data_IF_227553511609
#
_entry.id   IF_227553511609
#
_cell.length_a   1.000
_cell.length_b   1.000
_cell.length_c   1.000
_cell.angle_alpha   90.00
_cell.angle_beta   90.00
_cell.angle_gamma   90.00
#
_symmetry.space_group_name_H-M   'P 1'
#
loop_
_entity.id
_entity.type
_entity.pdbx_description
1 polymer ?
#
# COMPACT_ATOMS: atom_id res chain seq x y z
N UNK A 1 1.60 9.93 -2.18
CA UNK A 1 1.12 10.18 -0.75
C UNK A 1 0.15 9.29 -0.83
N UNK A 2 -0.34 8.14 -0.32
CA UNK A 2 -1.38 7.34 -0.16
C UNK A 2 -2.48 8.05 1.06
N UNK A 3 -2.25 9.52 1.68
CA UNK A 3 -3.13 10.44 2.02
C UNK A 3 -4.61 9.82 1.61
N UNK A 4 -4.99 10.33 0.17
CA UNK A 4 -6.47 9.92 0.21
C UNK A 4 -6.80 8.31 -0.04
N UNK A 5 -6.09 7.03 0.68
CA UNK A 5 -7.10 6.36 0.71
C UNK A 5 -6.74 5.92 1.92
N UNK A 6 -6.50 6.86 3.17
CA UNK A 6 -7.00 6.78 4.66
C UNK A 6 -8.41 6.98 5.00
N UNK A 7 -9.49 7.00 3.64
CA UNK A 7 -10.58 6.89 4.90
C UNK A 7 -11.55 5.58 3.82
N UNK A 8 -10.35 4.75 3.37
CA UNK A 8 -10.67 3.31 2.74
C UNK A 8 -10.27 2.38 3.66
N UNK A 9 -8.72 2.84 4.21
CA UNK A 9 -7.67 2.43 5.43
C UNK A 9 -8.38 1.92 6.45
N UNK A 10 -9.33 2.85 7.11
CA UNK A 10 -10.32 3.58 7.95
C UNK A 10 -11.69 3.09 8.33
N UNK A 11 -12.21 2.07 7.20
CA UNK A 11 -13.53 2.12 7.63
C UNK A 11 -14.63 3.04 7.53
N UNK A 12 -14.37 4.32 6.83
CA UNK A 12 -14.94 5.73 6.36
C UNK A 12 -15.52 5.98 4.60
N UNK A 13 -14.66 4.71 4.44
CA UNK A 13 -15.08 4.32 2.33
C UNK A 13 -15.15 3.13 2.43
N UNK A 14 -16.07 2.73 1.69
CA UNK A 14 -16.39 1.43 1.15
C UNK A 14 -15.16 0.65 0.20
N UNK A 15 -15.12 1.51 -1.05
CA UNK A 15 -14.20 1.43 -1.76
C UNK A 15 -13.01 2.42 -2.48
N UNK A 16 -12.12 2.40 -2.51
CA UNK A 16 -10.91 2.88 -2.67
C UNK A 16 -11.46 3.44 -4.42
N UNK A 17 -11.20 4.80 -4.63
CA UNK A 17 -11.76 5.20 -5.57
C UNK A 17 -10.93 6.92 -5.86
N UNK A 18 -10.98 7.11 -7.22
CA UNK A 18 -10.30 8.25 -7.89
C UNK A 18 -8.62 8.00 -7.17
N UNK A 19 -8.52 9.82 -6.71
CA UNK A 19 -6.78 10.05 -6.13
C UNK A 19 -6.55 9.10 -5.30
N UNK A 20 -6.96 8.20 -4.28
CA UNK A 20 -6.37 6.77 -3.91
C UNK A 20 -5.84 5.91 -4.76
N UNK A 21 -6.47 5.52 -5.57
CA UNK A 21 -6.13 4.51 -6.65
C UNK A 21 -5.53 5.43 -7.72
N UNK A 22 -5.57 6.27 -8.26
CA UNK A 22 -4.12 6.97 -9.15
C UNK A 22 -2.50 6.97 -8.61
N UNK A 23 -2.86 7.51 -6.96
CA UNK A 23 -1.51 7.51 -6.25
C UNK A 23 -1.01 6.18 -6.11
N UNK A 24 -1.69 4.83 -5.90
CA UNK A 24 -1.30 3.70 -5.63
C UNK A 24 -0.53 2.50 -7.35
N UNK A 25 -1.62 3.34 -8.27
CA UNK A 25 -0.71 3.00 -9.83
C UNK A 25 0.27 3.87 -9.82
N UNK A 26 0.82 5.15 -9.75
CA UNK A 26 1.85 5.90 -9.50
C UNK A 26 3.03 5.25 -8.50
N UNK A 27 2.72 4.92 -7.56
CA UNK A 27 3.77 4.31 -6.17
C UNK A 27 4.02 2.78 -7.28
N UNK A 28 3.13 2.03 -8.11
CA UNK A 28 3.21 0.87 -8.75
C UNK A 28 3.96 1.04 -9.61
N UNK A 29 4.14 2.13 -10.43
CA UNK A 29 5.01 2.70 -11.49
C UNK A 29 6.41 2.85 -11.06
N UNK A 30 6.33 3.67 -9.52
CA UNK A 30 7.78 3.28 -9.21
C UNK A 30 8.69 2.01 -8.58
N UNK A 31 8.15 0.91 -8.62
CA UNK A 31 8.12 -0.10 -8.06
C UNK A 31 8.46 -1.33 -8.98
N UNK A 32 9.51 -0.63 -10.05
CA UNK A 32 10.13 -1.38 -11.47
C UNK A 32 10.99 -2.16 -10.60
N UNK A 33 12.18 -1.98 -9.70
CA UNK A 33 13.50 -2.75 -9.23
C UNK A 33 12.97 -2.95 -8.09
N UNK A 34 14.11 -4.24 -7.60
CA UNK A 34 14.17 -4.45 -6.62
C UNK A 34 14.41 -3.62 -5.73
N UNK A 35 15.15 -2.85 -5.93
CA UNK A 35 15.52 -1.57 -4.92
C UNK A 35 13.92 -0.72 -4.43
N UNK A 36 13.41 -0.43 -5.20
CA UNK A 36 12.48 0.59 -5.38
C UNK A 36 11.56 -0.31 -4.82
N UNK A 37 10.84 -1.52 -4.69
CA UNK A 37 9.66 -2.43 -4.04
C UNK A 37 10.25 -2.46 -2.82
N UNK A 38 11.73 -2.74 -2.34
CA UNK A 38 11.98 -2.64 -0.55
C UNK A 38 12.07 -1.10 -0.06
N UNK A 39 12.42 -0.08 -1.10
CA UNK A 39 12.72 1.25 -0.40
C UNK A 39 11.06 1.44 -0.19
N UNK A 40 9.84 1.07 -0.95
CA UNK A 40 8.53 1.54 -0.96
C UNK A 40 8.21 0.53 0.25
N UNK A 41 8.59 -0.27 0.74
CA UNK A 41 8.18 -1.41 1.77
C UNK A 41 8.65 -0.90 2.76
N UNK A 42 9.90 -0.68 3.36
CA UNK A 42 10.28 0.48 4.44
C UNK A 42 9.84 2.13 4.81
N UNK A 43 9.01 2.21 3.68
CA UNK A 43 8.28 3.06 3.99
C UNK A 43 7.04 3.02 4.62
N UNK A 44 6.11 1.62 3.97
CA UNK A 44 5.04 1.47 4.25
C UNK A 44 5.41 1.04 6.01
N UNK A 45 6.43 0.15 6.04
CA UNK A 45 6.72 -0.19 7.45
C UNK A 45 6.82 0.88 8.78
N UNK A 46 7.22 2.13 8.30
CA UNK A 46 7.45 3.09 9.13
C UNK A 46 6.00 3.68 9.29
N UNK A 47 5.46 4.05 8.06
CA UNK A 47 4.29 4.44 8.13
C UNK A 47 2.94 3.77 9.03
N UNK A 48 2.61 2.43 8.98
CA UNK A 48 1.69 1.60 9.82
C UNK A 48 1.82 1.70 11.27
N UNK A 49 2.78 2.16 11.90
CA UNK A 49 2.89 2.87 13.51
C UNK A 49 1.73 3.82 13.70
N UNK A 50 1.88 4.95 12.21
CA UNK A 50 0.99 6.13 12.23
C UNK A 50 -0.27 6.08 11.97
N UNK A 51 -0.62 5.30 11.30
CA UNK A 51 -1.87 4.68 11.31
C UNK A 51 -2.50 4.01 11.73
N UNK A 52 -2.74 3.85 13.00
CA UNK A 52 -3.01 2.62 14.43
C UNK A 52 -4.51 2.45 13.83
N UNK A 53 -5.44 3.06 13.01
CA UNK A 53 -6.53 2.63 13.16
C UNK A 53 -6.47 2.26 11.49
N UNK A 54 -5.57 1.98 10.49
CA UNK A 54 -5.75 1.75 9.50
C UNK A 54 -5.79 0.35 9.63
N UNK A 55 -7.49 -0.28 8.97
CA UNK A 55 -7.34 -2.18 8.83
C UNK A 55 -6.13 -2.83 7.31
N UNK A 56 -5.30 -3.30 8.19
CA UNK A 56 -4.14 -3.86 7.35
C UNK A 56 -4.84 -5.02 6.12
N UNK A 57 -5.77 -5.52 6.34
CA UNK A 57 -6.66 -6.49 5.40
C UNK A 57 -7.06 -5.79 4.52
N UNK A 58 -7.65 -4.48 4.00
CA UNK A 58 -8.08 -3.09 3.39
C UNK A 58 -6.83 -3.05 2.62
N UNK A 59 -5.85 -2.18 3.46
CA UNK A 59 -4.39 -2.15 2.69
C UNK A 59 -4.01 -3.45 2.09
N UNK A 60 -3.83 -4.26 2.14
CA UNK A 60 -3.83 -5.73 1.65
C UNK A 60 -4.70 -5.56 0.22
N UNK A 61 -6.22 -5.62 0.03
CA UNK A 61 -6.86 -5.82 -0.83
C UNK A 61 -6.33 -4.61 -2.10
N UNK A 62 -5.91 -3.19 -1.24
CA UNK A 62 -6.22 -1.96 -2.49
C UNK A 62 -5.53 -2.37 -3.50
N UNK A 63 -4.45 -2.40 -3.73
CA UNK A 63 -3.66 -3.00 -5.30
C UNK A 63 -4.59 -3.38 -6.05
N UNK A 64 -5.64 -4.12 -5.32
CA UNK A 64 -6.47 -5.10 -6.38
C UNK A 64 -7.25 -4.47 -7.13
N UNK A 65 -8.24 -3.45 -5.60
CA UNK A 65 -9.21 -3.04 -6.09
C UNK A 65 -8.91 -1.99 -7.21
N UNK A 66 -7.60 -1.29 -6.59
CA UNK A 66 -7.54 -0.09 -8.06
C UNK A 66 -6.24 -0.91 -9.33
N UNK A 67 -6.88 -2.03 -9.42
CA UNK A 67 -6.15 -2.76 -10.82
C UNK A 67 -4.67 -2.90 -10.71
N UNK A 68 -3.79 -2.51 -9.48
CA UNK A 68 -2.43 -2.67 -9.94
C UNK A 68 -2.49 -4.14 -9.21
N UNK A 69 -1.63 -4.84 -9.82
CA UNK A 69 -1.11 -6.52 -9.50
C UNK A 69 0.13 -6.15 -8.63
N UNK A 70 0.63 -6.34 -7.40
CA UNK A 70 1.70 -6.54 -6.85
C UNK A 70 2.38 -7.29 -6.96
N UNK A 71 3.94 -7.49 -7.88
CA UNK A 71 4.37 -8.79 -7.87
C UNK A 71 5.08 -8.62 -6.61
N UNK A 72 4.91 -9.90 -6.08
CA UNK A 72 5.74 -9.98 -4.32
C UNK A 72 6.17 -9.23 -3.12
N UNK A 73 4.33 -8.20 -3.00
CA UNK A 73 4.77 -7.43 -1.95
C UNK A 73 3.42 -7.70 -1.29
N UNK A 74 3.38 -8.19 0.12
CA UNK A 74 2.21 -8.42 1.11
C UNK A 74 1.92 -7.55 2.14
N UNK A 75 1.34 -6.60 1.93
CA UNK A 75 1.00 -5.76 2.87
C UNK A 75 0.38 -6.26 3.72
N UNK A 76 1.46 -6.39 5.07
CA UNK A 76 1.06 -7.01 6.76
C UNK A 76 1.52 -5.89 8.02
N UNK A 77 1.14 -6.50 8.64
CA UNK A 77 1.51 -5.53 9.91
C UNK A 77 2.76 -6.26 10.15
N UNK A 78 3.75 -7.14 9.90
CA UNK A 78 4.52 -7.63 10.38
C UNK A 78 5.45 -8.18 8.83
N UNK A 79 5.02 -7.25 8.13
CA UNK A 79 5.56 -6.80 6.38
C UNK A 79 7.67 -6.71 6.66
N UNK A 80 8.10 -8.10 6.29
CA UNK A 80 9.48 -8.20 6.27
C UNK A 80 9.95 -7.61 5.27
N UNK A 81 10.54 -6.28 5.11
CA UNK A 81 11.14 -6.07 3.69
C UNK A 81 12.60 -6.72 3.17
N UNK A 82 12.59 -7.20 3.95
CA UNK A 82 14.49 -7.81 3.49
C UNK A 82 14.22 -8.83 2.58
N UNK A 83 13.34 -9.60 2.66
CA UNK A 83 12.51 -10.95 2.01
C UNK A 83 12.55 -10.45 0.33
N UNK A 84 12.27 -8.87 -0.04
CA UNK A 84 11.56 -9.07 -1.23
C UNK A 84 12.54 -9.33 -2.62
N UNK A 85 12.22 -10.06 -3.25
CA UNK A 85 12.81 -10.43 -4.28
C UNK A 85 13.13 -9.47 -5.28
#
# INVERSE_FOLDING_TARGET
MVVPCVPYLTDRAAVPFGPCCNEVVALNRTASTRQDRVTICRCLEGAAPRFPRADFKRAAALPRLCGVVLHNITISPNLDCSSLP
#
